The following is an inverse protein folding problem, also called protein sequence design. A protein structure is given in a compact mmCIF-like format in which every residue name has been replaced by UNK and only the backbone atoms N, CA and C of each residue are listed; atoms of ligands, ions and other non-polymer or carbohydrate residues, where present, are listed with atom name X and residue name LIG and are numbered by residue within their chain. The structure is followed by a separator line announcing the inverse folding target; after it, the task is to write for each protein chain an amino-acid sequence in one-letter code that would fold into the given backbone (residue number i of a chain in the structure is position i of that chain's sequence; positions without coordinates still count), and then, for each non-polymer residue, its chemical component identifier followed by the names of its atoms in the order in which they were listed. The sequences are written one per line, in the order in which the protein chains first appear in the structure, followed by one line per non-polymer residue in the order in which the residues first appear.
data_IF_713773190160
#
_entry.id   IF_713773190160
#
_cell.length_a   1.000
_cell.length_b   1.000
_cell.length_c   1.000
_cell.angle_alpha   90.00
_cell.angle_beta   90.00
_cell.angle_gamma   90.00
#
_symmetry.space_group_name_H-M   'P 1'
#
loop_
_entity.id
_entity.type
_entity.pdbx_description
1 polymer ?
#
# COMPACT_ATOMS: atom_id res chain seq x y z
N UNK A 1 -15.81 11.17 -12.09
CA UNK A 1 -14.34 10.34 -11.81
C UNK A 1 -15.00 9.24 -11.01
N UNK A 2 -13.86 7.92 -11.24
CA UNK A 2 -13.76 6.84 -10.31
C UNK A 2 -12.69 7.03 -9.29
N UNK A 3 -13.27 6.69 -8.15
CA UNK A 3 -12.37 6.77 -7.45
C UNK A 3 -11.88 5.08 -7.03
N UNK A 4 -10.42 4.61 -6.59
CA UNK A 4 -10.21 3.88 -6.28
C UNK A 4 -9.09 3.55 -5.33
N UNK A 5 -8.68 2.71 -4.63
CA UNK A 5 -8.09 2.36 -3.26
C UNK A 5 -7.46 1.06 -3.49
N UNK A 6 -6.13 1.09 -3.63
CA UNK A 6 -5.55 -0.02 -3.60
C UNK A 6 -4.90 -0.07 -2.00
N UNK A 7 -4.68 -1.60 -1.54
CA UNK A 7 -3.50 -1.48 -0.60
C UNK A 7 -3.17 -3.14 -0.76
N UNK A 8 -1.76 -2.85 -0.01
CA UNK A 8 -1.23 -4.05 0.29
C UNK A 8 -1.40 -4.30 1.55
N UNK A 9 -1.39 -5.79 1.73
CA UNK A 9 -1.70 -6.76 2.90
C UNK A 9 -1.17 -8.05 2.94
N UNK A 10 -0.73 -8.70 3.96
CA UNK A 10 -0.44 -10.15 3.87
C UNK A 10 -2.10 -11.24 4.44
N UNK A 11 -2.30 -11.38 3.59
CA UNK A 11 -3.26 -12.74 3.80
C UNK A 11 -2.70 -13.47 5.27
N UNK A 12 -3.73 -13.90 6.43
CA UNK A 12 -3.46 -13.78 7.39
C UNK A 12 -4.21 -15.53 7.57
N UNK A 13 -5.07 -15.57 6.52
CA UNK A 13 -5.68 -16.84 6.76
C UNK A 13 -6.28 -17.78 5.15
N UNK A 14 -7.29 -18.77 4.83
CA UNK A 14 -7.45 -18.99 4.31
C UNK A 14 -8.81 -18.11 3.29
N UNK A 15 -8.93 -17.26 3.88
CA UNK A 15 -10.27 -16.07 3.35
C UNK A 15 -10.40 -14.76 3.81
N UNK A 16 -10.35 -13.97 3.16
CA UNK A 16 -9.84 -12.00 2.96
C UNK A 16 -11.51 -12.16 3.45
N UNK A 17 -12.10 -11.02 4.30
CA UNK A 17 -13.45 -10.43 4.13
C UNK A 17 -13.34 -8.84 3.76
N UNK A 18 -14.43 -8.54 3.23
CA UNK A 18 -14.14 -7.04 2.73
C UNK A 18 -15.73 -6.67 3.25
N UNK A 19 -15.56 -5.72 4.06
CA UNK A 19 -17.20 -5.33 4.79
C UNK A 19 -17.31 -3.81 4.17
N UNK A 20 -17.96 -3.56 3.86
CA UNK A 20 -18.65 -2.23 3.62
C UNK A 20 -19.59 -1.52 4.74
N UNK A 21 -19.08 -1.12 5.65
CA UNK A 21 -19.55 -0.57 6.49
C UNK A 21 -20.02 0.97 6.43
N UNK A 22 -21.54 1.37 6.79
CA UNK A 22 -22.18 2.93 6.42
C UNK A 22 -21.70 3.49 7.76
N UNK A 23 -21.49 4.81 7.09
CA UNK A 23 -20.95 6.10 8.17
C UNK A 23 -22.69 6.49 8.77
N UNK A 24 -22.40 7.11 10.28
CA UNK A 24 -24.12 7.22 10.27
C UNK A 24 -23.98 9.16 10.33
N UNK A 25 -23.31 9.09 9.66
CA UNK A 25 -23.74 10.75 8.89
C UNK A 25 -24.02 10.42 7.29
N UNK A 26 -24.25 9.43 6.81
CA UNK A 26 -24.50 9.25 5.49
C UNK A 26 -26.23 8.53 5.31
N UNK A 27 -26.75 8.96 4.51
CA UNK A 27 -28.13 8.58 4.09
C UNK A 27 -28.45 7.10 2.97
N UNK A 28 -27.38 6.83 2.16
CA UNK A 28 -27.21 6.18 1.15
C UNK A 28 -26.18 4.59 2.03
N UNK A 29 -27.03 3.42 0.91
CA UNK A 29 -25.70 2.22 1.31
C UNK A 29 -24.81 2.63 0.68
N UNK A 30 -23.99 1.91 1.45
CA UNK A 30 -22.09 1.89 0.88
C UNK A 30 -22.67 1.19 -0.49
N UNK A 31 -21.51 1.21 -1.34
CA UNK A 31 -21.32 0.27 -2.67
C UNK A 31 -19.92 0.27 -3.15
N UNK A 32 -19.94 -0.65 -3.95
CA UNK A 32 -18.13 -0.86 -5.08
C UNK A 32 -18.95 -1.40 -6.36
N UNK A 33 -18.11 -1.08 -6.78
CA UNK A 33 -18.35 -1.74 -8.48
C UNK A 33 -17.27 -2.79 -8.68
N UNK A 34 -16.55 -2.95 -8.48
CA UNK A 34 -15.45 -3.57 -8.82
C UNK A 34 -14.82 -4.18 -7.35
N UNK A 35 -14.33 -5.11 -7.33
CA UNK A 35 -13.51 -5.79 -6.51
C UNK A 35 -12.13 -6.54 -6.82
N UNK A 36 -10.91 -6.64 -6.80
CA UNK A 36 -9.95 -6.82 -7.42
C UNK A 36 -8.86 -7.05 -6.29
N UNK A 37 -8.23 -8.66 -6.18
CA UNK A 37 -7.31 -9.42 -6.00
C UNK A 37 -6.24 -9.60 -6.33
N UNK A 38 -4.80 -9.28 -6.53
CA UNK A 38 -4.16 -9.63 -7.22
C UNK A 38 -2.66 -10.27 -6.03
N UNK A 39 -2.40 -11.58 -6.41
CA UNK A 39 -1.16 -12.07 -5.52
C UNK A 39 0.00 -11.84 -5.86
N UNK A 40 0.87 -10.96 -4.93
CA UNK A 40 2.18 -10.62 -5.27
C UNK A 40 3.41 -11.41 -5.04
N UNK A 41 4.32 -11.31 -5.29
CA UNK A 41 5.37 -12.05 -5.03
C UNK A 41 5.98 -11.44 -3.61
N UNK A 42 6.43 -12.85 -2.92
CA UNK A 42 6.91 -12.26 -1.25
C UNK A 42 8.06 -11.66 -1.37
N UNK A 43 8.48 -11.53 -2.27
CA UNK A 43 9.63 -10.46 -2.33
C UNK A 43 9.05 -9.23 -1.92
N UNK A 44 8.04 -8.75 -2.87
CA UNK A 44 7.49 -7.22 -3.27
C UNK A 44 6.81 -6.59 -1.47
N UNK A 45 7.66 -5.83 -1.07
CA UNK A 45 7.50 -4.65 -0.12
C UNK A 45 7.66 -5.75 1.30
N UNK A 46 8.17 -6.58 1.28
CA UNK A 46 8.81 -7.69 2.05
C UNK A 46 9.79 -6.67 3.26
N UNK A 47 10.21 -5.46 3.45
CA UNK A 47 10.59 -4.62 4.47
C UNK A 47 9.53 -3.99 5.13
N UNK A 48 8.42 -4.30 5.29
CA UNK A 48 7.22 -3.76 5.55
C UNK A 48 6.41 -5.19 6.57
N UNK A 49 6.76 -5.10 8.20
CA UNK A 49 5.92 -5.94 9.23
C UNK A 49 4.91 -5.94 8.54
N UNK A 50 3.54 -7.31 7.60
CA UNK A 50 2.85 -7.16 7.70
C UNK A 50 1.76 -7.59 8.50
N UNK A 51 2.67 -8.50 9.65
CA UNK A 51 1.82 -8.62 11.02
C UNK A 51 1.00 -7.43 11.24
N UNK A 52 1.99 -6.16 11.74
CA UNK A 52 1.80 -5.39 12.29
C UNK A 52 0.86 -3.93 10.90
N UNK A 53 1.55 -3.91 10.07
CA UNK A 53 1.00 -2.83 8.76
C UNK A 53 0.33 -3.15 7.96
N UNK A 54 -0.48 -2.45 7.01
CA UNK A 54 -0.57 -2.67 5.48
C UNK A 54 0.08 -1.34 4.54
N UNK A 55 0.22 -1.46 3.60
CA UNK A 55 0.53 0.00 2.76
C UNK A 55 -0.56 0.16 2.24
N UNK A 56 -1.27 1.47 2.06
CA UNK A 56 -2.29 2.15 1.46
C UNK A 56 -1.53 3.06 0.44
N UNK A 57 -1.63 2.77 -0.99
CA UNK A 57 -1.34 3.51 -1.83
C UNK A 57 -1.85 4.95 -2.47
N UNK A 58 -0.57 5.32 -1.54
CA UNK A 58 -0.85 7.22 -1.97
C UNK A 58 -1.24 7.83 -3.75
N UNK A 59 -0.03 7.38 -4.02
CA UNK A 59 0.36 7.42 -5.42
C UNK A 59 1.68 6.71 -6.04
N UNK A 60 1.76 6.38 -7.17
CA UNK A 60 2.63 5.78 -8.02
C UNK A 60 2.75 6.92 -9.64
N UNK A 61 4.58 6.68 -9.84
CA UNK A 61 4.05 7.96 -11.02
C UNK A 61 5.27 7.43 -11.66
N UNK A 62 5.08 7.42 -12.87
CA UNK A 62 6.14 7.55 -14.04
C UNK A 62 6.39 8.99 -14.23
N UNK A 63 7.66 9.30 -14.02
CA UNK A 63 8.18 10.65 -13.97
C UNK A 63 8.77 11.10 -15.38
N UNK A 64 8.62 11.68 -15.96
CA UNK A 64 9.35 12.38 -17.43
C UNK A 64 8.16 11.96 -18.28
N UNK A 65 7.05 11.00 -18.17
CA UNK A 65 6.27 10.09 -18.53
C UNK A 65 5.22 11.04 -18.98
N UNK A 66 4.24 11.29 -19.97
CA UNK A 66 3.51 12.04 -20.85
C UNK A 66 2.12 10.85 -21.01
N UNK A 67 0.85 11.47 -21.55
CA UNK A 67 -0.14 10.17 -21.90
C UNK A 67 -1.30 9.41 -20.66
N UNK A 68 -1.44 8.35 -21.24
CA UNK A 68 -1.93 7.68 -20.18
C UNK A 68 -1.30 6.75 -19.39
N UNK A 69 -2.39 6.22 -18.36
CA UNK A 69 -1.99 5.34 -16.73
C UNK A 69 -1.40 4.36 -17.82
N UNK A 70 0.04 4.23 -17.15
CA UNK A 70 0.25 2.61 -17.20
C UNK A 70 -0.12 1.41 -16.27
N UNK A 71 -0.62 0.99 -16.99
CA UNK A 71 -1.63 -0.51 -15.90
C UNK A 71 -1.13 -1.61 -16.78
N UNK A 72 -1.74 -2.80 -16.46
CA UNK A 72 -2.05 -3.83 -17.13
C UNK A 72 -1.98 -3.77 -18.78
N UNK A 73 -1.97 -4.56 -19.58
CA UNK A 73 -0.66 -5.56 -19.55
C UNK A 73 1.03 -5.35 -18.88
N UNK A 74 1.25 -3.71 -19.32
CA UNK A 74 2.50 -3.28 -19.44
C UNK A 74 2.69 -3.81 -17.52
N UNK A 75 2.30 -3.55 -16.58
CA UNK A 75 2.10 -3.95 -15.42
C UNK A 75 1.30 -5.63 -14.93
N UNK A 76 2.25 -6.23 -14.98
CA UNK A 76 1.88 -7.58 -14.53
C UNK A 76 0.54 -7.64 -13.33
N UNK A 77 1.04 -6.68 -12.36
CA UNK A 77 0.38 -6.90 -11.27
C UNK A 77 -1.05 -5.65 -11.32
N UNK A 78 -1.70 -5.33 -12.74
CA UNK A 78 -2.49 -4.18 -12.92
C UNK A 78 -1.97 -2.94 -11.91
N UNK A 79 -0.74 -2.72 -11.67
CA UNK A 79 -0.72 -1.36 -10.74
C UNK A 79 -0.57 0.10 -11.53
N UNK A 80 -1.41 0.93 -11.33
CA UNK A 80 -1.19 2.00 -12.17
C UNK A 80 -0.45 2.92 -11.47
N UNK A 81 0.55 3.49 -12.94
CA UNK A 81 1.35 4.47 -12.44
C UNK A 81 0.97 5.82 -13.70
N UNK A 82 0.91 6.84 -12.63
CA UNK A 82 0.55 8.14 -13.39
C UNK A 82 1.52 8.72 -14.45
N UNK A 83 0.89 9.06 -15.18
CA UNK A 83 2.26 9.82 -15.99
C UNK A 83 2.51 11.24 -15.51
N UNK A 84 3.56 11.84 -14.78
CA UNK A 84 4.17 13.09 -14.31
C UNK A 84 5.17 13.82 -15.05
N UNK A 85 5.17 15.22 -15.09
CA UNK A 85 5.68 16.08 -15.49
C UNK A 85 5.56 17.28 -14.29
N UNK A 86 6.78 18.01 -14.37
CA UNK A 86 6.78 19.00 -13.59
C UNK A 86 7.48 20.51 -13.90
N UNK A 87 7.57 20.61 -15.49
CA UNK A 87 8.00 21.75 -15.49
C UNK A 87 10.03 21.35 -16.04
N UNK A 88 10.51 20.52 -15.50
CA UNK A 88 12.09 20.27 -16.08
C UNK A 88 12.03 19.45 -16.81
N UNK A 89 13.51 18.97 -18.05
CA UNK A 89 13.28 18.92 -18.62
C UNK A 89 12.96 17.28 -18.69
N UNK A 90 12.77 16.56 -19.07
CA UNK A 90 12.52 14.67 -19.59
C UNK A 90 13.66 14.14 -20.36
N UNK A 91 13.27 13.30 -20.75
CA UNK A 91 14.72 12.00 -21.60
C UNK A 91 14.05 10.60 -21.45
N UNK A 92 14.33 10.11 -22.11
CA UNK A 92 13.64 8.72 -22.95
C UNK A 92 15.31 7.78 -22.76
N UNK A 93 14.71 6.49 -21.93
CA UNK A 93 15.97 5.64 -22.09
C UNK A 93 15.94 4.95 -23.95
N UNK A 94 17.46 5.16 -23.60
CA UNK A 94 18.01 3.67 -25.10
C UNK A 94 18.47 2.76 -24.96
N UNK A 95 18.66 2.55 -23.56
CA UNK A 95 18.92 0.77 -22.60
C UNK A 95 17.81 0.29 -23.14
N UNK A 96 17.62 -1.16 -22.97
CA UNK A 96 16.63 -2.17 -22.29
C UNK A 96 16.33 -2.12 -20.76
N UNK A 97 15.41 -1.67 -20.28
CA UNK A 97 15.03 -1.76 -19.05
C UNK A 97 14.50 -3.34 -18.65
N UNK A 98 15.52 -3.92 -17.80
CA UNK A 98 14.92 -5.05 -17.46
C UNK A 98 13.94 -4.64 -15.67
N UNK A 99 13.06 -5.23 -15.61
CA UNK A 99 11.90 -5.17 -14.55
C UNK A 99 12.55 -5.83 -13.30
N UNK A 100 12.98 -7.34 -13.49
CA UNK A 100 13.84 -7.80 -13.09
C UNK A 100 14.81 -7.16 -12.00
N UNK A 101 15.57 -6.45 -12.32
CA UNK A 101 16.97 -5.62 -11.37
C UNK A 101 16.15 -5.06 -10.50
N UNK A 102 14.86 -4.55 -10.80
CA UNK A 102 14.28 -4.05 -9.60
C UNK A 102 13.68 -5.21 -8.69
N UNK A 103 13.73 -5.05 -7.14
CA UNK A 103 13.24 -6.41 -6.77
C UNK A 103 11.26 -6.48 -6.27
N UNK A 104 10.21 -5.10 -6.83
CA UNK A 104 9.41 -4.78 -6.70
C UNK A 104 8.59 -4.65 -8.34
N UNK A 105 9.58 -5.24 -9.33
CA UNK A 105 9.10 -5.22 -10.61
C UNK A 105 8.16 -4.16 -11.08
N UNK A 106 9.08 -3.11 -11.15
CA UNK A 106 8.21 -2.34 -11.86
C UNK A 106 7.75 -2.60 -13.14
N UNK A 107 7.14 -1.56 -14.43
CA UNK A 107 6.78 -2.11 -15.42
C UNK A 107 7.66 -1.11 -16.29
N UNK A 108 8.86 -2.04 -17.54
CA UNK A 108 9.78 -1.51 -17.87
C UNK A 108 8.88 -0.21 -18.24
N UNK A 109 7.87 0.07 -19.12
CA UNK A 109 6.84 1.47 -19.95
C UNK A 109 7.19 2.53 -18.35
N UNK A 110 7.32 2.24 -17.45
CA UNK A 110 6.82 3.17 -16.50
C UNK A 110 8.83 3.94 -16.12
N UNK A 111 9.64 2.87 -16.26
CA UNK A 111 10.71 3.58 -16.21
C UNK A 111 11.59 4.04 -17.44
N UNK A 112 10.77 4.14 -18.79
CA UNK A 112 11.24 4.65 -19.79
C UNK A 112 11.59 6.26 -20.00
N UNK A 113 10.65 6.74 -19.28
CA UNK A 113 10.83 8.03 -19.16
C UNK A 113 11.41 8.63 -17.93
N UNK A 114 12.20 9.69 -17.74
CA UNK A 114 12.74 10.28 -16.73
C UNK A 114 12.73 12.13 -16.53
N UNK A 115 12.44 12.24 -15.43
CA UNK A 115 12.76 13.80 -15.41
C UNK A 115 14.27 13.82 -14.96
N UNK A 116 14.98 14.71 -15.72
CA UNK A 116 16.12 15.69 -15.67
C UNK A 116 16.65 16.80 -15.52
N UNK A 117 17.88 16.86 -15.32
CA UNK A 117 18.38 18.72 -15.63
C UNK A 117 19.72 18.40 -16.65
N UNK A 118 20.41 19.84 -16.44
CA UNK A 118 21.94 19.85 -16.81
C UNK A 118 22.90 19.53 -16.08
N UNK A 119 23.90 18.90 -16.66
CA UNK A 119 25.42 18.85 -16.18
C UNK A 119 25.59 20.10 -14.98
N UNK A 120 26.02 19.15 -13.86
CA UNK A 120 25.93 20.09 -12.69
C UNK A 120 25.04 20.98 -11.83
N UNK A 121 23.96 20.73 -12.37
CA UNK A 121 22.51 21.25 -11.42
C UNK A 121 22.10 20.13 -10.88
N UNK A 122 21.40 20.79 -9.78
CA UNK A 122 20.78 20.14 -8.45
C UNK A 122 19.32 19.87 -9.07
N UNK A 123 18.43 18.94 -9.16
CA UNK A 123 17.45 18.64 -10.31
C UNK A 123 16.80 18.60 -8.63
N UNK A 124 15.27 19.36 -8.42
CA UNK A 124 14.50 19.57 -7.36
C UNK A 124 12.73 18.87 -8.09
N UNK A 125 12.27 18.14 -7.53
CA UNK A 125 10.62 17.60 -7.85
C UNK A 125 9.94 17.40 -7.09
N UNK A 126 8.85 18.64 -7.33
CA UNK A 126 7.71 18.77 -6.40
C UNK A 126 6.85 17.34 -7.00
N UNK A 127 7.25 16.58 -5.92
CA UNK A 127 5.91 15.02 -5.76
C UNK A 127 5.65 14.16 -4.67
N UNK A 128 4.75 14.26 -4.44
CA UNK A 128 3.52 14.03 -5.28
C UNK A 128 2.82 15.24 -5.45
N UNK A 129 2.10 15.59 -6.54
CA UNK A 129 0.92 16.80 -6.81
C UNK A 129 0.55 17.26 -5.56
N UNK A 130 -0.02 16.15 -4.76
CA UNK A 130 -0.69 16.54 -3.38
C UNK A 130 -0.28 16.62 -1.98
N UNK A 131 -0.91 17.29 -1.01
CA UNK A 131 -0.49 17.19 -0.37
C UNK A 131 -0.70 15.77 0.92
N UNK A 132 0.92 15.69 1.79
CA UNK A 132 0.37 14.24 2.65
C UNK A 132 0.19 14.46 3.95
N UNK A 133 -0.78 13.75 4.64
CA UNK A 133 -1.22 14.31 5.69
C UNK A 133 0.16 13.77 6.76
N UNK A 134 0.15 14.41 8.00
CA UNK A 134 1.63 13.46 8.74
C UNK A 134 1.07 11.99 9.24
N UNK A 135 1.88 11.54 8.64
CA UNK A 135 1.70 9.75 8.64
C UNK A 135 2.95 9.45 8.60
N UNK A 136 3.53 8.32 8.81
CA UNK A 136 4.85 7.56 8.00
C UNK A 136 4.19 7.05 6.52
N UNK A 137 5.39 6.98 5.75
CA UNK A 137 5.18 6.22 4.64
C UNK A 137 6.31 5.70 4.23
N UNK A 138 5.69 4.54 3.39
CA UNK A 138 6.85 3.81 2.63
C UNK A 138 6.95 4.95 1.00
N UNK A 139 8.62 5.32 0.77
CA UNK A 139 8.68 5.35 -0.57
C UNK A 139 9.82 4.92 -1.17
N UNK A 140 9.67 4.63 -2.39
CA UNK A 140 10.74 4.35 -3.30
C UNK A 140 10.74 5.10 -4.58
N UNK A 141 12.00 5.09 -4.74
CA UNK A 141 12.43 5.89 -6.00
C UNK A 141 13.57 5.31 -6.73
N UNK A 142 13.24 5.33 -8.42
CA UNK A 142 13.70 4.67 -9.48
C UNK A 142 14.30 5.22 -10.01
N UNK A 143 15.67 5.01 -10.64
CA UNK A 143 16.96 5.23 -11.09
C UNK A 143 17.37 4.88 -12.30
N UNK A 144 17.38 4.96 -13.73
CA UNK A 144 18.07 4.16 -14.58
C UNK A 144 18.84 4.79 -15.62
N UNK A 145 19.79 5.03 -15.50
CA UNK A 145 20.91 5.87 -16.89
C UNK A 145 20.12 5.97 -18.52
N UNK A 146 19.77 6.44 -19.19
CA UNK A 146 18.80 6.39 -20.33
C UNK A 146 20.12 5.99 -21.42
N UNK A 147 21.40 6.29 -21.55
CA UNK A 147 22.38 6.00 -22.28
C UNK A 147 22.06 4.62 -22.39
N UNK A 148 22.71 4.18 -23.59
CA UNK A 148 23.44 3.04 -23.99
C UNK A 148 24.12 2.26 -22.69
N UNK A 149 24.46 1.35 -22.43
CA UNK A 149 24.70 0.63 -21.36
C UNK A 149 26.29 0.44 -21.46
N UNK A 150 27.59 1.61 -20.72
CA UNK A 150 29.01 1.19 -21.11
C UNK A 150 29.18 1.39 -19.87
N UNK A 151 30.70 0.88 -19.79
CA UNK A 151 31.66 1.77 -18.28
C UNK A 151 31.43 3.18 -18.00
N UNK A 152 30.91 4.25 -18.60
CA UNK A 152 30.51 5.68 -19.13
C UNK A 152 29.26 6.14 -18.89
N UNK A 153 28.31 5.16 -18.62
CA UNK A 153 26.42 5.73 -18.69
C UNK A 153 26.56 5.23 -17.34
N UNK A 154 26.55 6.29 -16.23
CA UNK A 154 26.48 6.50 -14.58
C UNK A 154 26.47 7.63 -14.17
N UNK A 155 25.53 8.17 -13.58
CA UNK A 155 25.53 9.49 -12.56
C UNK A 155 25.75 9.00 -10.92
N UNK A 156 26.82 9.67 -10.35
CA UNK A 156 26.45 10.06 -9.22
C UNK A 156 26.40 11.07 -8.19
N UNK A 157 25.21 10.91 -7.65
CA UNK A 157 24.59 11.67 -6.74
C UNK A 157 23.76 11.98 -5.22
N UNK A 158 23.75 12.55 -4.32
CA UNK A 158 23.06 12.20 -2.94
C UNK A 158 21.47 12.64 -3.53
N UNK A 159 20.36 11.70 -2.94
CA UNK A 159 19.14 12.06 -2.74
C UNK A 159 18.67 12.49 -1.30
N UNK A 160 17.94 13.69 -1.59
CA UNK A 160 17.22 14.11 -0.10
C UNK A 160 16.00 14.39 -0.33
N UNK A 161 14.92 14.24 0.82
CA UNK A 161 13.15 14.34 0.76
C UNK A 161 13.09 15.28 1.83
N UNK A 162 12.38 16.38 1.52
CA UNK A 162 12.11 17.48 2.64
C UNK A 162 13.61 17.65 3.03
N UNK A 163 14.52 18.14 2.83
CA UNK A 163 15.96 18.66 3.10
C UNK A 163 16.29 17.52 4.06
N UNK A 164 16.06 16.12 4.51
CA UNK A 164 16.63 15.21 4.84
C UNK A 164 17.25 14.24 4.02
N UNK A 165 18.46 13.68 4.25
CA UNK A 165 18.91 12.98 3.53
C UNK A 165 18.50 11.59 3.06
N UNK A 166 18.19 11.34 2.20
CA UNK A 166 17.45 9.89 1.40
C UNK A 166 18.55 8.92 0.99
N UNK A 167 19.50 9.11 0.40
CA UNK A 167 20.16 8.35 0.20
C UNK A 167 21.65 9.12 -0.27
N UNK A 168 22.79 8.38 0.20
CA UNK A 168 23.99 9.29 -0.54
C UNK A 168 24.90 8.71 -1.06
N UNK A 169 25.41 9.10 -2.38
CA UNK A 169 26.26 8.46 -3.26
C UNK A 169 25.51 7.79 -4.53
N UNK A 170 24.28 7.88 -4.66
CA UNK A 170 23.79 6.92 -5.33
C UNK A 170 24.33 6.86 -6.90
N UNK A 171 24.29 5.23 -7.28
CA UNK A 171 24.95 5.53 -8.27
C UNK A 171 24.04 4.90 -9.63
N UNK A 172 23.31 6.04 -10.38
CA UNK A 172 22.30 5.05 -11.28
C UNK A 172 23.31 4.94 -12.68
N UNK A 173 23.36 3.22 -13.00
CA UNK A 173 23.79 2.84 -14.05
C UNK A 173 22.51 2.88 -15.07
N UNK A 174 22.70 2.11 -16.41
CA UNK A 174 22.14 1.80 -17.23
C UNK A 174 21.37 0.27 -17.04
N UNK A 175 21.36 -0.86 -15.93
CA UNK A 175 20.88 -1.41 -15.26
C UNK A 175 19.68 -0.71 -14.08
N UNK A 176 19.71 0.01 -13.81
CA UNK A 176 19.08 0.76 -13.07
C UNK A 176 19.44 0.47 -11.53
N UNK A 177 18.95 1.35 -10.61
CA UNK A 177 18.61 1.33 -8.87
C UNK A 177 17.18 1.54 -8.52
N UNK A 178 17.15 1.20 -7.29
CA UNK A 178 15.78 1.69 -6.76
C UNK A 178 16.35 1.69 -5.07
N UNK A 179 15.72 2.70 -4.95
CA UNK A 179 16.56 3.43 -3.20
C UNK A 179 15.14 3.43 -2.59
N UNK A 180 14.70 2.91 -1.05
CA UNK A 180 13.54 3.23 -0.70
C UNK A 180 13.89 3.24 0.68
N UNK A 181 12.67 4.31 1.15
CA UNK A 181 12.55 4.07 2.67
C UNK A 181 11.01 3.74 3.06
N UNK A 182 10.95 2.58 4.58
CA UNK A 182 9.71 1.89 4.66
C UNK A 182 9.92 2.55 6.10
N UNK A 183 9.95 4.23 6.36
CA UNK A 183 9.33 4.67 7.38
C UNK A 183 9.42 6.43 7.83
N UNK A 184 9.52 6.50 6.31
CA UNK A 184 9.87 7.65 6.40
C UNK A 184 8.58 8.93 6.92
N UNK A 185 8.67 9.69 8.15
CA UNK A 185 7.77 10.72 8.13
C UNK A 185 7.86 12.30 7.38
N UNK A 186 6.55 12.27 6.03
CA UNK A 186 5.90 13.54 5.39
C UNK A 186 5.14 14.37 5.97
N UNK A 187 4.72 15.32 5.85
CA UNK A 187 3.65 16.50 5.92
C UNK A 187 3.90 16.80 4.81
N UNK A 188 2.49 17.43 3.99
CA UNK A 188 2.58 18.85 3.18
C UNK A 188 3.07 18.82 2.26
N UNK A 189 2.89 19.63 1.39
CA UNK A 189 4.22 19.37 0.47
C UNK A 189 5.51 18.60 0.31
N UNK A 190 5.66 17.08 -0.71
CA UNK A 190 7.09 16.91 -0.57
C UNK A 190 7.99 17.42 -1.94
N UNK A 191 9.40 17.57 -1.64
CA UNK A 191 10.33 18.41 -1.92
C UNK A 191 11.39 16.71 -2.61
N UNK A 192 11.63 16.19 -3.66
CA UNK A 192 12.65 15.42 -3.94
C UNK A 192 14.11 16.49 -4.32
N UNK A 193 15.03 16.46 -3.98
CA UNK A 193 16.46 17.01 -4.39
C UNK A 193 17.46 15.72 -4.42
N UNK A 194 17.53 16.04 -5.90
CA UNK A 194 18.89 15.13 -6.25
C UNK A 194 20.09 16.15 -6.69
N UNK A 195 21.05 15.89 -5.65
CA UNK A 195 22.85 16.86 -5.63
C UNK A 195 23.30 16.10 -6.31
N UNK A 196 23.72 15.88 -8.05
CA UNK A 196 25.22 16.04 -8.36
C UNK A 196 26.21 16.09 -7.53
N UNK A 197 26.96 14.80 -7.65
CA UNK A 197 28.98 14.67 -7.85
C UNK A 197 29.31 15.33 -8.38
N UNK A 198 30.33 16.63 -7.89
CA UNK A 198 30.98 17.23 -9.03
C UNK A 198 32.11 16.81 -9.93
N UNK A 199 32.06 15.29 -10.15
CA UNK A 199 33.39 14.23 -10.74
C UNK A 199 31.58 14.20 -11.84
N UNK A 200 30.13 13.98 -11.70
CA UNK A 200 29.10 13.31 -12.69
C UNK A 200 29.04 14.02 -13.84
N UNK A 201 29.50 13.57 -14.97
CA UNK A 201 29.11 13.79 -16.47
C UNK A 201 28.18 14.31 -17.12
N UNK A 202 27.18 14.05 -16.67
CA UNK A 202 25.67 14.51 -16.51
C UNK A 202 24.85 14.77 -15.39
N UNK A 203 24.02 15.75 -15.73
CA UNK A 203 22.57 16.06 -14.36
C UNK A 203 21.95 14.73 -14.40
N UNK A 204 21.99 14.75 -12.96
CA UNK A 204 21.19 13.41 -12.17
C UNK A 204 19.59 13.57 -12.99
N UNK A 205 18.77 12.39 -12.59
CA UNK A 205 17.81 12.40 -13.13
C UNK A 205 16.72 11.20 -12.28
N UNK A 206 15.58 11.14 -12.65
CA UNK A 206 14.60 10.03 -11.41
C UNK A 206 13.41 9.63 -12.56
N UNK A 207 12.64 8.30 -12.86
CA UNK A 207 12.21 7.58 -13.34
C UNK A 207 11.05 7.51 -12.93
N UNK A 208 10.93 7.45 -11.67
CA UNK A 208 9.43 6.73 -11.39
C UNK A 208 9.28 7.25 -10.00
N UNK A 209 8.61 7.12 -8.95
CA UNK A 209 8.54 6.89 -7.61
C UNK A 209 6.98 6.16 -7.19
N UNK A 210 7.46 5.64 -6.17
CA UNK A 210 5.95 5.35 -4.91
C UNK A 210 5.97 5.65 -3.79
N UNK A 211 4.67 6.06 -3.19
CA UNK A 211 4.16 6.33 -1.49
C UNK A 211 3.05 5.75 -1.57
N UNK A 212 3.46 5.19 -0.09
CA UNK A 212 2.24 3.89 0.64
C UNK A 212 2.30 4.78 2.03
N UNK A 213 1.37 5.17 2.39
CA UNK A 213 1.20 5.16 3.69
C UNK A 213 1.29 3.92 4.21
N UNK A 214 1.89 4.10 5.35
CA UNK A 214 1.55 2.66 6.43
C UNK A 214 0.90 2.89 7.61
N UNK A 215 0.03 2.00 7.56
CA UNK A 215 -1.59 2.01 7.90
C UNK A 215 -1.06 0.92 9.35
N UNK A 216 -1.34 1.07 10.38
CA UNK A 216 -1.41 0.10 11.57
C UNK A 216 -3.06 -0.62 11.11
N UNK A 217 -2.55 -2.33 11.36
CA UNK A 217 -3.69 -3.07 11.50
C UNK A 217 -4.35 -2.95 12.41
N UNK A 218 -5.87 -3.11 12.48
CA UNK A 218 -6.94 -2.79 13.68
C UNK A 218 -6.70 -3.51 14.65
N UNK A 219 -5.88 -4.89 14.82
CA UNK A 219 -6.18 -5.94 15.39
C UNK A 219 -6.81 -7.49 14.61
N UNK A 220 -7.31 -7.95 15.15
CA UNK A 220 -7.77 -9.24 14.99
C UNK A 220 -9.17 -9.65 15.73
N UNK A 221 -9.80 -10.66 15.60
CA UNK A 221 -10.52 -11.43 16.46
C UNK A 221 -9.59 -12.54 16.92
N UNK A 222 -9.62 -13.29 17.95
CA UNK A 222 -8.85 -14.72 18.27
C UNK A 222 -9.60 -15.56 17.03
N UNK A 223 -8.51 -16.54 16.84
CA UNK A 223 -8.81 -17.37 15.33
C UNK A 223 -10.05 -18.77 15.98
N UNK A 224 -9.61 -19.04 17.61
CA UNK A 224 -10.65 -19.53 18.02
C UNK A 224 -11.98 -18.96 18.12
N UNK A 225 -11.78 -17.64 18.62
CA UNK A 225 -13.34 -16.71 18.86
C UNK A 225 -13.77 -16.70 17.80
N UNK A 226 -13.59 -16.25 16.50
CA UNK A 226 -14.27 -16.33 15.08
C UNK A 226 -14.93 -17.84 14.35
N UNK A 227 -13.91 -18.64 14.75
CA UNK A 227 -14.32 -20.17 14.47
C UNK A 227 -15.49 -20.16 15.27
N UNK A 228 -15.52 -20.58 16.46
CA UNK A 228 -16.98 -20.33 17.61
C UNK A 228 -18.18 -19.77 17.09
N UNK A 229 -17.61 -18.79 16.53
CA UNK A 229 -18.71 -17.71 16.07
C UNK A 229 -19.50 -17.79 14.32
N UNK A 230 -18.77 -17.82 13.84
CA UNK A 230 -19.05 -18.97 12.35
C UNK A 230 -19.73 -20.10 13.01
N UNK A 231 -19.37 -21.08 13.41
CA UNK A 231 -20.07 -22.30 13.59
C UNK A 231 -21.45 -21.92 14.56
N UNK A 232 -21.47 -20.92 15.19
CA UNK A 232 -22.83 -20.90 16.11
C UNK A 232 -23.56 -19.54 15.11
N UNK A 233 -22.96 -19.07 13.96
CA UNK A 233 -23.68 -18.27 12.92
C UNK A 233 -24.58 -19.62 11.42
N UNK A 234 -23.81 -20.35 11.90
CA UNK A 234 -24.09 -21.40 10.89
C UNK A 234 -25.20 -22.25 11.53
N UNK A 235 -25.36 -22.79 12.56
CA UNK A 235 -26.36 -23.25 13.36
C UNK A 235 -27.49 -23.39 13.71
N UNK A 236 -27.47 -21.71 13.98
CA UNK A 236 -28.71 -21.06 13.75
C UNK A 236 -29.08 -20.65 12.62
N UNK A 237 -31.13 -20.66 13.00
CA UNK A 237 -31.90 -20.32 11.60
C UNK A 237 -32.25 -18.73 11.60
N UNK A 238 -31.85 -18.22 10.60
CA UNK A 238 -32.00 -16.43 10.92
C UNK A 238 -31.42 -15.49 12.00
N UNK A 239 -30.02 -16.11 12.21
CA UNK A 239 -29.19 -15.02 12.87
C UNK A 239 -29.03 -14.09 12.33
N UNK A 240 -29.10 -12.67 12.69
CA UNK A 240 -28.45 -11.14 12.33
C UNK A 240 -27.84 -11.18 11.01
N UNK A 241 -28.23 -9.98 10.19
CA UNK A 241 -27.48 -10.10 8.90
C UNK A 241 -25.72 -9.36 8.78
N UNK A 242 -25.69 -9.32 9.58
CA UNK A 242 -24.53 -8.73 10.00
C UNK A 242 -23.30 -9.95 10.75
N UNK A 243 -23.98 -10.89 10.46
CA UNK A 243 -23.25 -11.79 11.03
C UNK A 243 -22.22 -12.40 10.25
N UNK A 244 -21.41 -12.03 9.91
CA UNK A 244 -20.58 -12.23 8.56
C UNK A 244 -19.32 -11.47 8.99
N UNK A 245 -17.88 -12.72 8.84
CA UNK A 245 -16.49 -11.81 8.30
C UNK A 245 -16.04 -11.69 10.45
N UNK A 246 -14.92 -10.79 10.46
CA UNK A 246 -14.68 -10.81 11.75
C UNK A 246 -16.09 -10.52 13.05
N UNK A 247 -16.17 -11.43 14.16
CA UNK A 247 -17.34 -10.90 14.91
C UNK A 247 -16.98 -9.77 15.95
N UNK A 248 -15.66 -9.11 15.68
CA UNK A 248 -16.08 -7.91 16.98
C UNK A 248 -15.10 -6.64 15.94
N UNK A 249 -14.51 -7.15 14.75
CA UNK A 249 -14.12 -5.67 13.95
C UNK A 249 -14.44 -5.56 12.96
N UNK A 250 -14.41 -3.98 11.75
CA UNK A 250 -13.83 -3.08 12.55
C UNK A 250 -14.45 -2.58 14.34
N UNK A 251 -13.57 -2.19 15.32
CA UNK A 251 -14.19 -1.75 16.27
C UNK A 251 -16.44 -1.08 16.87
N UNK A 252 -15.93 -0.83 16.03
CA UNK A 252 -17.59 0.40 15.54
C UNK A 252 -18.70 -0.73 15.00
N UNK A 253 -18.71 -1.83 14.14
CA UNK A 253 -19.51 -2.87 13.43
C UNK A 253 -18.99 -3.89 13.79
N UNK A 254 -18.93 -4.13 15.55
CA UNK A 254 -19.12 -5.42 15.45
C UNK A 254 -20.25 -6.31 15.41
N UNK A 255 -20.65 -7.58 15.53
CA UNK A 255 -21.63 -8.09 15.36
C UNK A 255 -22.25 -7.73 16.31
N UNK A 256 -23.87 -7.63 15.88
CA UNK A 256 -25.06 -7.42 16.57
C UNK A 256 -25.47 -8.22 17.60
N UNK A 257 -25.06 -7.72 18.87
CA UNK A 257 -25.35 -8.38 20.16
C UNK A 257 -23.74 -9.08 20.66
N UNK A 258 -22.63 -8.88 20.42
CA UNK A 258 -21.34 -9.22 20.51
C UNK A 258 -20.32 -7.92 20.86
N UNK A 259 -20.36 -8.47 22.43
CA UNK A 259 -19.31 -7.80 23.71
C UNK A 259 -18.01 -8.35 23.09
N UNK A 260 -17.07 -7.36 22.86
CA UNK A 260 -16.08 -7.44 22.72
C UNK A 260 -14.98 -6.69 23.45
N UNK A 261 -13.24 -7.29 23.56
CA UNK A 261 -12.54 -6.73 24.77
C UNK A 261 -11.67 -6.03 23.97
N UNK A 262 -11.03 -5.15 24.72
CA UNK A 262 -10.49 -4.12 24.02
C UNK A 262 -8.76 -4.98 23.86
N UNK A 263 -8.61 -6.22 24.06
CA UNK A 263 -7.09 -6.51 24.00
C UNK A 263 -6.58 -6.72 22.93
N UNK A 264 -5.39 -7.30 22.60
CA UNK A 264 -5.01 -7.63 21.35
C UNK A 264 -4.02 -9.09 21.56
N UNK A 265 -4.87 -10.38 21.26
CA UNK A 265 -5.97 -10.56 19.75
C UNK A 265 -7.12 -9.74 20.68
N UNK A 266 -8.43 -9.39 19.86
CA UNK A 266 -9.98 -9.12 20.75
C UNK A 266 -10.63 -10.73 20.78
N UNK A 267 -11.08 -10.36 22.19
CA UNK A 267 -11.88 -11.52 22.60
C UNK A 267 -13.56 -11.33 22.73
N UNK A 268 -14.13 -12.15 22.21
CA UNK A 268 -15.61 -12.30 22.76
C UNK A 268 -15.72 -12.33 24.25
N UNK A 269 -16.40 -11.40 24.68
CA UNK A 269 -16.69 -11.22 25.94
C UNK A 269 -18.08 -11.66 26.32
N UNK A 270 -18.75 -11.47 25.63
CA UNK A 270 -20.58 -11.43 25.62
C UNK A 270 -21.46 -11.42 24.36
N UNK A 271 -22.84 -12.45 24.63
CA UNK A 271 -23.51 -12.67 23.23
C UNK A 271 -24.79 -12.36 23.76
N UNK A 272 -25.27 -11.06 23.00
CA UNK A 272 -26.92 -10.93 23.68
C UNK A 272 -28.35 -11.29 22.49
N UNK A 273 -28.22 -12.47 22.80
CA UNK A 273 -29.58 -13.08 21.72
C UNK A 273 -30.75 -12.91 22.42
N UNK A 274 -31.06 -12.12 23.67
CA UNK A 274 -32.81 -11.86 23.95
C UNK A 274 -33.43 -11.13 23.08
N UNK A 275 -34.51 -11.91 22.45
CA UNK A 275 -36.01 -11.11 21.60
C UNK A 275 -35.43 -10.92 20.23
N UNK A 276 -34.75 -11.97 19.59
CA UNK A 276 -34.29 -11.85 18.32
C UNK A 276 -34.76 -13.03 17.36
N UNK A 277 -35.87 -14.06 17.92
CA UNK A 277 -36.41 -14.91 17.49
C UNK A 277 -35.86 -15.85 16.90
N UNK A 278 -34.72 -15.96 17.24
CA UNK A 278 -33.75 -17.16 16.71
C UNK A 278 -33.85 -18.38 17.25
N UNK A 279 -33.63 -19.60 16.28
CA UNK A 279 -33.92 -21.04 16.15
C UNK A 279 -32.58 -21.75 15.77
N UNK A 280 -32.30 -22.99 16.35
CA UNK A 280 -31.78 -23.58 16.02
C UNK A 280 -30.66 -24.50 16.75
N UNK A 281 -29.86 -24.42 17.20
CA UNK A 281 -28.46 -25.13 17.74
C UNK A 281 -27.72 -24.61 18.08
N UNK A 282 -26.99 -24.70 19.92
CA UNK A 282 -25.84 -24.24 20.36
C UNK A 282 -24.59 -25.24 20.28
N UNK A 283 -23.75 -25.16 19.03
CA UNK A 283 -22.80 -25.69 19.00
C UNK A 283 -21.64 -26.57 19.88
N UNK A 284 -21.31 -27.46 20.12
CA UNK A 284 -19.89 -27.69 21.31
C UNK A 284 -19.21 -26.63 21.20
N UNK A 285 -18.27 -26.17 20.19
CA UNK A 285 -17.35 -25.02 19.77
C UNK A 285 -17.48 -23.86 20.13
N UNK A 286 -18.46 -23.60 20.83
CA UNK A 286 -19.14 -22.06 21.98
C UNK A 286 -18.28 -22.49 23.39
N UNK A 287 -17.95 -23.38 23.26
CA UNK A 287 -16.67 -23.43 24.49
C UNK A 287 -15.66 -23.24 24.09
N UNK A 288 -15.12 -22.93 23.18
CA UNK A 288 -14.17 -22.30 23.00
C UNK A 288 -13.37 -20.85 23.25
N UNK A 289 -15.21 -20.59 23.44
CA UNK A 289 -14.99 -18.56 23.88
C UNK A 289 -14.64 -18.30 25.20
N UNK A 290 -13.65 -18.47 25.43
CA UNK A 290 -12.52 -18.56 26.81
C UNK A 290 -12.56 -16.86 27.45
N UNK A 291 -12.90 -15.91 26.96
CA UNK A 291 -12.95 -14.57 27.07
C UNK A 291 -14.59 -14.18 27.84
N UNK A 292 -15.60 -15.34 27.55
CA UNK A 292 -16.51 -15.00 27.97
C UNK A 292 -16.76 -14.05 29.26
N UNK A 293 -17.50 -13.65 29.46
CA UNK A 293 -17.97 -13.00 31.08
C UNK A 293 -19.06 -13.50 31.70
N UNK A 294 -18.67 -14.64 32.94
CA UNK A 294 -19.58 -15.11 33.37
C UNK A 294 -20.45 -13.90 33.52
N UNK A 295 -21.85 -13.60 33.43
CA UNK A 295 -23.12 -12.75 34.22
C UNK A 295 -23.15 -13.03 35.69
#
# INVERSE_FOLDING_TARGET
MSTYFEMVAQAQGKSMSVCLARRPDTRSSPFISALELVDLEDSMYNTTDFDKYVLSTVTRSALGAQGEIISYPDDQYNRYWAPFTDGNPTTESHSPIAPADFWNLPPARALKGAITTSRGKKLTVQWPPLELPFASYYVALYFQDPRTASPYSWRVFDVSMNGKDFFRGLNATAAGVMVYSNTIQLAGKTEILLTPNGTCPVGPLINAAEIYQIVPVGGRTATSDVGAMEDLARSLKNPPPDWAGDPCLPRQNSWTGVGCSDDSPVRVLSLDLKNRGLSGSLPDSIGNLTGMNTM
#
